data_IF_030818641416
#
_entry.id   IF_030818641416
#
_cell.length_a   1.000
_cell.length_b   1.000
_cell.length_c   1.000
_cell.angle_alpha   90.00
_cell.angle_beta   90.00
_cell.angle_gamma   90.00
#
_symmetry.space_group_name_H-M   'P 1'
#
loop_
_entity.id
_entity.type
_entity.pdbx_description
1 polymer ?
#
# COMPACT_ATOMS: atom_id res chain seq x y z
N UNK A 1 -17.17 -81.81 -11.86
CA UNK A 1 -16.15 -80.78 -11.12
C UNK A 1 -16.67 -79.59 -11.57
N UNK A 2 -17.71 -79.05 -10.38
CA UNK A 2 -17.51 -78.54 -9.08
C UNK A 2 -16.28 -77.62 -8.66
N UNK A 3 -16.00 -76.43 -8.58
CA UNK A 3 -15.94 -75.90 -7.36
C UNK A 3 -16.05 -74.27 -7.88
N UNK A 4 -17.45 -73.63 -6.82
CA UNK A 4 -17.64 -73.44 -5.47
C UNK A 4 -17.43 -71.79 -5.58
N UNK A 5 -18.74 -71.11 -5.09
CA UNK A 5 -18.65 -69.75 -4.99
C UNK A 5 -18.24 -68.74 -4.21
N UNK A 6 -17.95 -67.32 -3.84
CA UNK A 6 -18.48 -66.50 -2.83
C UNK A 6 -18.64 -65.32 -3.18
N UNK A 7 -19.60 -64.72 -2.94
CA UNK A 7 -20.36 -63.40 -2.47
C UNK A 7 -19.78 -62.40 -2.01
N UNK A 8 -19.67 -61.39 -2.24
CA UNK A 8 -19.77 -60.24 -1.26
C UNK A 8 -19.68 -58.71 -1.59
N UNK A 9 -21.16 -58.05 -2.05
CA UNK A 9 -21.84 -56.64 -1.58
C UNK A 9 -20.43 -55.41 -1.53
N UNK A 10 -21.47 -54.61 -2.47
CA UNK A 10 -21.39 -53.40 -1.97
C UNK A 10 -20.51 -51.99 -2.12
N UNK A 11 -20.51 -51.16 -3.28
CA UNK A 11 -21.07 -49.45 -2.66
C UNK A 11 -20.92 -49.11 -4.47
N UNK A 12 -22.22 -48.61 -4.29
CA UNK A 12 -22.56 -47.32 -5.49
C UNK A 12 -21.78 -46.29 -4.24
N UNK A 13 -20.47 -45.64 -5.14
CA UNK A 13 -20.11 -44.73 -4.93
C UNK A 13 -19.99 -43.49 -5.83
N UNK A 14 -20.54 -42.25 -5.81
CA UNK A 14 -20.79 -41.23 -6.87
C UNK A 14 -19.17 -40.56 -6.58
N UNK A 15 -19.10 -40.45 -7.98
CA UNK A 15 -17.81 -39.78 -8.64
C UNK A 15 -18.16 -38.34 -8.73
N UNK A 16 -17.75 -37.68 -7.53
CA UNK A 16 -17.74 -36.13 -7.15
C UNK A 16 -16.44 -35.58 -8.22
N UNK A 17 -16.69 -35.28 -9.23
CA UNK A 17 -14.94 -34.61 -9.65
C UNK A 17 -14.47 -33.76 -8.82
N UNK A 18 -13.30 -34.54 -8.62
CA UNK A 18 -12.01 -33.77 -7.09
C UNK A 18 -11.71 -32.95 -7.96
N UNK A 19 -11.93 -31.63 -8.60
CA UNK A 19 -11.35 -30.99 -8.87
C UNK A 19 -9.76 -30.56 -8.40
N UNK A 20 -8.71 -31.19 -9.03
CA UNK A 20 -7.33 -31.59 -8.66
C UNK A 20 -7.02 -29.76 -8.73
N UNK A 21 -6.72 -29.42 -7.41
CA UNK A 21 -5.93 -28.18 -7.86
C UNK A 21 -4.39 -28.28 -8.49
N UNK A 22 -3.80 -27.48 -9.60
CA UNK A 22 -2.82 -27.46 -10.03
C UNK A 22 -2.16 -26.84 -9.51
N UNK A 23 -1.01 -27.72 -9.18
CA UNK A 23 0.29 -27.21 -8.38
C UNK A 23 0.31 -25.93 -8.73
N UNK A 24 0.37 -24.43 -7.98
CA UNK A 24 1.16 -23.45 -8.16
C UNK A 24 2.44 -23.58 -8.30
N UNK A 25 2.47 -23.17 -9.76
CA UNK A 25 4.15 -23.36 -10.32
C UNK A 25 4.69 -22.00 -9.38
N UNK A 26 5.93 -22.82 -8.88
CA UNK A 26 7.18 -21.97 -8.43
C UNK A 26 7.56 -21.00 -9.50
N UNK A 27 6.85 -20.48 -9.88
CA UNK A 27 7.54 -19.25 -11.31
C UNK A 27 8.80 -18.75 -10.06
N UNK A 28 10.21 -19.06 -10.62
CA UNK A 28 11.16 -18.60 -10.34
C UNK A 28 10.82 -17.01 -10.95
N UNK A 29 11.82 -16.57 -10.03
CA UNK A 29 11.97 -14.77 -9.96
C UNK A 29 13.06 -14.54 -11.27
N UNK A 30 12.22 -14.86 -12.31
CA UNK A 30 12.34 -14.08 -13.64
C UNK A 30 12.75 -12.13 -13.35
N UNK A 31 12.92 -12.03 -12.14
CA UNK A 31 13.60 -10.66 -11.70
C UNK A 31 14.51 -10.84 -11.17
N UNK A 32 15.84 -11.07 -12.17
CA UNK A 32 17.19 -11.21 -11.75
C UNK A 32 17.64 -9.69 -11.54
N UNK A 33 18.23 -9.41 -10.20
CA UNK A 33 18.82 -8.35 -10.33
C UNK A 33 20.29 -8.08 -11.12
N UNK A 34 19.09 -7.19 -12.08
CA UNK A 34 20.14 -7.18 -13.24
C UNK A 34 19.29 -6.59 -14.23
N UNK A 35 18.14 -6.60 -14.69
CA UNK A 35 17.04 -5.71 -15.57
C UNK A 35 17.15 -4.82 -14.39
N UNK A 36 17.82 -3.66 -15.33
CA UNK A 36 17.49 -2.25 -14.65
C UNK A 36 16.45 -1.70 -15.15
N UNK A 37 15.50 -2.19 -14.03
CA UNK A 37 14.25 -1.25 -13.66
C UNK A 37 14.86 -0.24 -13.78
N UNK A 38 14.95 1.01 -14.98
CA UNK A 38 16.26 2.49 -15.11
C UNK A 38 15.91 3.06 -13.51
N UNK A 39 16.90 3.22 -13.08
CA UNK A 39 17.33 3.43 -11.66
C UNK A 39 17.04 4.92 -11.70
N UNK A 40 16.45 5.27 -12.09
CA UNK A 40 16.28 7.14 -12.92
C UNK A 40 14.40 7.78 -12.57
N UNK A 41 13.34 6.67 -12.55
CA UNK A 41 12.38 6.97 -13.05
C UNK A 41 11.74 7.61 -12.50
N UNK A 42 12.09 9.52 -12.72
CA UNK A 42 11.04 10.41 -12.25
C UNK A 42 9.66 10.58 -12.93
N UNK A 43 9.77 9.53 -13.75
CA UNK A 43 8.52 9.39 -14.87
C UNK A 43 7.78 7.60 -14.37
N UNK A 44 7.69 6.96 -13.17
CA UNK A 44 7.16 5.82 -13.05
C UNK A 44 6.26 5.43 -13.11
N UNK A 45 5.73 4.47 -13.88
CA UNK A 45 4.03 3.92 -14.00
C UNK A 45 4.31 2.52 -13.71
N UNK A 46 2.75 2.30 -13.03
CA UNK A 46 2.65 0.75 -12.49
C UNK A 46 2.48 -0.22 -14.16
N UNK A 47 3.39 -0.94 -14.38
CA UNK A 47 3.32 -1.39 -15.39
C UNK A 47 2.24 -2.80 -15.64
N UNK A 48 2.37 -3.68 -14.43
CA UNK A 48 1.43 -4.79 -14.21
C UNK A 48 -0.06 -4.17 -14.07
N UNK A 49 -0.80 -4.66 -15.66
CA UNK A 49 -1.90 -4.00 -16.04
C UNK A 49 -3.34 -4.73 -15.25
N UNK A 50 -3.35 -5.40 -14.58
CA UNK A 50 -4.20 -6.04 -13.18
C UNK A 50 -4.09 -5.00 -12.35
N UNK A 51 -2.87 -4.36 -12.33
CA UNK A 51 -2.54 -3.54 -10.83
C UNK A 51 -3.21 -1.64 -11.35
N UNK A 52 -2.41 -1.48 -12.64
CA UNK A 52 -2.61 -0.46 -13.11
C UNK A 52 -3.68 0.10 -13.44
N UNK A 53 -4.28 1.47 -12.36
CA UNK A 53 -5.41 2.52 -12.85
C UNK A 53 -5.53 2.74 -14.50
N UNK A 54 -6.65 2.93 -15.00
CA UNK A 54 -6.46 3.29 -16.38
C UNK A 54 -7.28 4.50 -15.80
N UNK A 55 -8.20 4.44 -14.96
CA UNK A 55 -9.04 5.72 -14.87
C UNK A 55 -9.28 5.93 -13.36
N UNK A 56 -9.17 7.42 -12.60
CA UNK A 56 -9.58 7.89 -11.21
C UNK A 56 -10.84 7.96 -11.01
N UNK A 57 -11.43 7.22 -10.23
CA UNK A 57 -13.19 7.16 -9.95
C UNK A 57 -13.46 7.27 -8.62
N UNK A 58 -13.65 8.09 -7.82
CA UNK A 58 -12.94 8.45 -6.43
C UNK A 58 -14.24 7.75 -5.45
N UNK A 59 -15.46 7.37 -6.49
CA UNK A 59 -16.63 6.67 -5.58
C UNK A 59 -16.58 5.22 -5.55
N UNK A 60 -15.68 4.47 -6.93
CA UNK A 60 -15.52 3.13 -6.15
C UNK A 60 -14.74 2.39 -5.15
N UNK A 61 -15.99 1.90 -4.65
CA UNK A 61 -15.61 0.89 -3.22
C UNK A 61 -16.77 1.20 -2.18
N UNK A 62 -16.15 0.83 -1.21
CA UNK A 62 -17.59 1.06 -0.28
C UNK A 62 -17.65 2.15 0.71
N UNK A 63 -18.55 2.54 0.98
CA UNK A 63 -19.10 4.11 1.04
C UNK A 63 -18.71 4.38 2.34
N UNK A 64 -18.40 3.64 3.16
CA UNK A 64 -18.19 3.73 4.66
C UNK A 64 -17.52 2.30 5.07
N UNK A 65 -17.04 2.50 6.44
CA UNK A 65 -16.16 1.59 6.96
C UNK A 65 -16.18 1.70 8.54
N UNK A 66 -15.06 0.94 9.40
CA UNK A 66 -14.99 0.91 10.84
C UNK A 66 -14.04 1.45 11.05
N UNK A 67 -14.22 2.73 12.05
CA UNK A 67 -12.74 2.86 12.52
C UNK A 67 -12.58 2.01 13.85
N UNK A 68 -11.82 0.97 13.30
CA UNK A 68 -11.32 -0.50 14.08
C UNK A 68 -10.02 -1.08 13.60
N UNK A 69 -9.34 -1.70 14.18
CA UNK A 69 -8.09 -2.00 14.18
C UNK A 69 -7.91 -3.90 14.35
N UNK A 70 -7.29 -3.98 13.13
CA UNK A 70 -7.11 -5.68 12.75
C UNK A 70 -5.73 -5.82 12.93
N UNK A 71 -4.99 -6.69 13.83
CA UNK A 71 -3.83 -6.87 13.45
C UNK A 71 -3.47 -8.23 12.24
N UNK A 72 -2.95 -7.55 11.16
CA UNK A 72 -2.96 -8.71 10.15
C UNK A 72 -1.44 -9.07 9.84
N UNK A 73 -1.41 -10.49 9.36
CA UNK A 73 -0.21 -11.32 9.56
C UNK A 73 -0.34 -12.02 7.93
N UNK A 74 1.11 -12.98 8.05
CA UNK A 74 1.53 -13.28 6.81
C UNK A 74 1.45 -12.55 5.61
N UNK A 75 1.08 -13.11 4.16
CA UNK A 75 1.65 -12.87 3.24
C UNK A 75 0.69 -11.33 2.45
N UNK A 76 0.16 -10.89 3.22
CA UNK A 76 -1.01 -9.82 2.11
C UNK A 76 -2.33 -10.86 1.48
N UNK A 77 -2.26 -12.01 1.81
CA UNK A 77 -3.58 -12.65 0.78
C UNK A 77 -4.73 -12.83 1.74
N UNK A 78 -6.12 -12.84 0.92
CA UNK A 78 -7.11 -12.73 1.53
C UNK A 78 -7.37 -14.03 2.52
N UNK A 79 -6.22 -15.05 2.10
CA UNK A 79 -6.36 -16.58 2.20
C UNK A 79 -5.84 -16.27 3.69
N UNK A 80 -4.75 -15.62 3.80
CA UNK A 80 -4.07 -15.08 5.32
C UNK A 80 -5.28 -14.24 6.17
N UNK A 81 -6.25 -14.00 5.49
CA UNK A 81 -7.16 -13.15 6.15
C UNK A 81 -7.17 -11.29 5.81
N UNK A 82 -6.28 -11.10 5.04
CA UNK A 82 -6.13 -9.80 4.74
C UNK A 82 -7.52 -9.37 3.85
N UNK A 83 -7.51 -8.20 3.56
CA UNK A 83 -8.87 -7.72 3.31
C UNK A 83 -8.69 -7.63 1.57
N UNK A 84 -9.81 -8.30 1.34
CA UNK A 84 -9.93 -8.15 -0.62
C UNK A 84 -9.84 -6.16 -0.61
N UNK A 85 -9.59 -6.16 -2.74
CA UNK A 85 -9.83 -4.62 -3.12
C UNK A 85 -11.57 -4.45 -2.79
N UNK A 86 -12.35 -5.33 -2.79
CA UNK A 86 -13.79 -4.94 -2.91
C UNK A 86 -13.84 -4.45 -1.43
N UNK A 87 -13.14 -4.89 -0.31
CA UNK A 87 -13.06 -4.21 0.94
C UNK A 87 -12.79 -2.54 1.48
N UNK A 88 -12.11 -2.47 0.09
CA UNK A 88 -11.60 -1.09 0.48
C UNK A 88 -12.91 -0.11 0.41
N UNK A 89 -12.38 0.97 0.81
CA UNK A 89 -13.46 2.17 0.57
C UNK A 89 -12.99 2.62 -0.62
N UNK A 90 -13.97 3.58 -1.20
CA UNK A 90 -14.16 4.33 -1.99
C UNK A 90 -13.21 5.39 -1.69
N UNK A 91 -12.17 6.17 -2.26
CA UNK A 91 -11.37 7.24 -2.25
C UNK A 91 -12.26 8.57 -1.59
N UNK A 92 -13.56 9.05 -1.53
CA UNK A 92 -14.41 9.56 -1.11
C UNK A 92 -14.69 9.44 0.31
N UNK A 93 -14.78 8.45 0.39
CA UNK A 93 -15.25 7.93 1.76
C UNK A 93 -14.08 7.77 2.81
N UNK A 94 -13.09 7.66 2.08
CA UNK A 94 -11.82 7.05 3.05
C UNK A 94 -11.14 9.06 3.43
N UNK A 95 -11.25 9.80 2.27
CA UNK A 95 -11.03 11.19 2.53
C UNK A 95 -12.11 11.71 3.17
N UNK A 96 -13.32 11.65 3.40
CA UNK A 96 -14.28 11.97 4.45
C UNK A 96 -14.26 11.82 5.63
N UNK A 97 -13.53 10.79 5.75
CA UNK A 97 -13.37 9.79 6.88
C UNK A 97 -12.07 10.28 8.08
N UNK A 98 -11.40 10.67 7.05
CA UNK A 98 -9.95 11.20 7.34
C UNK A 98 -9.84 13.01 7.43
N UNK A 99 -10.55 13.71 6.64
CA UNK A 99 -9.98 15.15 6.53
C UNK A 99 -10.31 16.04 7.71
N UNK A 100 -11.28 15.46 8.69
CA UNK A 100 -11.34 16.24 9.97
C UNK A 100 -10.83 15.73 11.20
N UNK A 101 -10.65 14.49 11.46
CA UNK A 101 -10.43 13.23 12.30
C UNK A 101 -9.12 13.49 12.18
N UNK A 102 -8.27 13.33 10.92
CA UNK A 102 -7.12 13.29 10.93
C UNK A 102 -5.94 14.32 10.28
N UNK A 103 -6.30 14.86 9.29
CA UNK A 103 -5.69 15.64 8.72
C UNK A 103 -5.71 17.12 8.46
N UNK A 104 -6.87 17.55 9.49
CA UNK A 104 -7.12 19.34 9.49
C UNK A 104 -6.48 19.57 10.61
N UNK A 105 -6.02 18.49 11.25
CA UNK A 105 -5.12 18.80 13.17
C UNK A 105 -3.88 17.99 12.94
N UNK A 106 -3.20 17.28 12.27
CA UNK A 106 -2.15 16.44 12.07
C UNK A 106 -1.17 17.52 12.08
N UNK A 107 -0.83 18.20 11.69
CA UNK A 107 0.55 19.32 12.30
C UNK A 107 0.58 19.63 13.70
N UNK A 108 -0.58 20.38 14.42
CA UNK A 108 -0.66 20.86 15.73
C UNK A 108 -0.62 19.46 16.54
N UNK A 109 -1.07 18.53 16.08
CA UNK A 109 -1.34 17.10 16.71
C UNK A 109 -0.05 16.53 17.09
N UNK A 110 0.64 16.92 16.22
CA UNK A 110 2.22 16.19 16.08
C UNK A 110 3.21 17.01 16.48
N UNK A 111 3.10 18.08 16.53
CA UNK A 111 4.13 19.41 17.12
C UNK A 111 4.63 19.83 16.00
N UNK A 112 4.59 19.48 14.48
CA UNK A 112 5.04 20.00 13.53
C UNK A 112 4.66 21.24 12.90
N UNK A 113 4.50 22.08 13.47
CA UNK A 113 4.10 22.98 12.58
C UNK A 113 1.90 23.93 12.86
N UNK A 114 2.00 24.94 12.31
CA UNK A 114 0.70 25.01 11.91
C UNK A 114 -0.07 24.23 11.25
N UNK A 115 -1.27 23.74 11.40
CA UNK A 115 -2.09 23.00 10.70
C UNK A 115 -2.37 23.50 9.41
N UNK A 116 -2.42 22.66 8.55
CA UNK A 116 -2.91 22.51 7.49
C UNK A 116 -4.07 23.84 7.14
N UNK A 117 -4.32 24.87 6.44
CA UNK A 117 -5.59 25.82 5.83
C UNK A 117 -6.23 24.70 4.90
N UNK A 118 -7.12 24.94 4.74
CA UNK A 118 -8.53 24.66 3.75
C UNK A 118 -7.75 24.35 2.47
N UNK A 119 -6.95 25.50 1.96
CA UNK A 119 -6.52 25.07 0.59
C UNK A 119 -5.04 24.34 0.08
N UNK A 120 -4.78 23.86 1.11
CA UNK A 120 -3.53 22.96 1.29
C UNK A 120 -4.36 21.65 1.42
N UNK A 121 -5.40 21.84 2.42
CA UNK A 121 -5.80 20.20 2.45
C UNK A 121 -6.55 19.73 1.45
N UNK A 122 -7.41 21.12 0.52
CA UNK A 122 -7.73 20.82 -1.07
C UNK A 122 -6.72 20.21 -1.93
N UNK A 123 -5.39 20.79 -1.81
CA UNK A 123 -4.77 20.92 -2.79
C UNK A 123 -3.82 19.02 -2.53
N UNK A 124 -4.18 18.77 -1.02
CA UNK A 124 -3.65 16.93 -1.36
C UNK A 124 -4.51 16.09 -1.37
N UNK A 125 -5.98 16.36 -1.71
CA UNK A 125 -6.85 16.00 -2.64
C UNK A 125 -6.13 15.56 -3.51
N UNK A 126 -6.28 16.96 -4.54
CA UNK A 126 -6.47 17.28 -5.81
C UNK A 126 -5.13 16.61 -6.62
N UNK A 127 -3.49 16.71 -5.32
CA UNK A 127 -2.39 15.98 -5.62
C UNK A 127 -2.44 14.69 -6.02
N UNK A 128 -3.19 13.86 -4.81
CA UNK A 128 -3.77 12.51 -5.15
C UNK A 128 -3.57 11.89 -6.04
N UNK A 129 -5.07 12.70 -6.46
CA UNK A 129 -5.88 12.52 -7.87
C UNK A 129 -5.03 12.59 -9.18
N UNK A 130 -4.63 13.82 -9.31
CA UNK A 130 -3.36 14.07 -10.42
C UNK A 130 -2.16 13.20 -10.36
N UNK A 131 -1.64 12.53 -9.22
CA UNK A 131 -0.47 11.70 -9.45
C UNK A 131 -0.74 10.05 -9.13
N UNK A 132 -2.18 10.03 -9.27
CA UNK A 132 -2.50 8.82 -9.19
C UNK A 132 -2.85 8.56 -10.89
N UNK A 133 -3.26 9.21 -11.93
CA UNK A 133 -3.39 9.69 -13.39
C UNK A 133 -1.89 9.31 -13.70
N UNK A 134 -1.11 9.93 -12.90
CA UNK A 134 0.26 10.03 -13.65
C UNK A 134 0.94 8.78 -13.81
N UNK A 135 0.76 8.18 -12.35
CA UNK A 135 1.69 7.11 -12.07
C UNK A 135 0.97 5.43 -12.13
N UNK A 136 -0.64 5.81 -12.11
CA UNK A 136 -1.69 4.65 -12.72
C UNK A 136 -1.34 3.96 -11.11
N UNK A 137 -0.86 4.59 -10.23
CA UNK A 137 -1.01 3.76 -8.38
C UNK A 137 -2.62 4.40 -8.12
N UNK A 138 -3.03 3.52 -7.79
CA UNK A 138 -4.73 3.42 -7.04
C UNK A 138 -4.87 4.88 -5.80
N UNK A 139 -5.29 5.67 -6.26
CA UNK A 139 -4.96 6.65 -5.22
C UNK A 139 -5.72 6.55 -3.91
N UNK A 140 -6.47 5.75 -3.50
CA UNK A 140 -6.73 4.68 -1.79
C UNK A 140 -5.79 4.65 -1.66
N UNK A 141 -4.90 3.81 -2.45
CA UNK A 141 -3.56 3.68 -1.55
C UNK A 141 -2.40 4.69 -1.58
N UNK A 142 -2.32 5.73 -2.27
CA UNK A 142 -1.92 6.49 -2.06
C UNK A 142 -2.39 7.40 -0.66
N UNK A 143 -3.36 7.82 -1.25
CA UNK A 143 -3.98 8.34 0.64
C UNK A 143 -3.51 7.44 1.77
N UNK A 144 -3.74 6.18 1.92
CA UNK A 144 -3.57 5.48 2.91
C UNK A 144 -1.59 5.62 3.15
N UNK A 145 -0.59 5.77 2.19
CA UNK A 145 0.74 6.18 2.62
C UNK A 145 0.54 7.56 3.40
N UNK A 146 0.09 8.34 3.18
CA UNK A 146 0.11 9.83 3.03
C UNK A 146 -0.26 9.80 4.61
N UNK A 147 -1.19 9.24 4.93
CA UNK A 147 -1.82 9.00 6.22
C UNK A 147 -0.76 8.39 7.17
N UNK A 148 -0.24 7.36 6.64
CA UNK A 148 0.44 6.40 7.30
C UNK A 148 2.22 7.29 7.58
N UNK A 149 2.57 8.41 6.67
CA UNK A 149 3.88 8.77 6.68
C UNK A 149 3.49 9.73 7.52
N UNK A 150 2.70 10.76 6.98
CA UNK A 150 2.65 11.86 7.84
C UNK A 150 1.14 12.39 8.73
N UNK A 151 -0.09 11.66 7.89
CA UNK A 151 -1.12 12.04 8.71
C UNK A 151 -1.55 13.24 8.20
N UNK A 152 -1.31 13.29 7.01
CA UNK A 152 -1.80 14.68 6.22
C UNK A 152 -1.16 15.75 6.07
N UNK A 153 -0.01 15.97 7.67
CA UNK A 153 0.76 17.38 7.58
C UNK A 153 1.42 17.80 6.45
N UNK A 154 1.34 18.91 5.81
CA UNK A 154 2.63 19.42 4.86
C UNK A 154 4.15 19.96 5.36
N UNK A 155 3.35 19.99 6.58
CA UNK A 155 4.74 20.48 7.56
C UNK A 155 5.61 19.59 7.86
N UNK A 156 5.11 17.91 7.52
CA UNK A 156 5.84 16.81 8.98
C UNK A 156 7.23 17.63 8.07
N UNK A 157 7.97 16.63 9.72
CA UNK A 157 9.56 16.92 9.41
C UNK A 157 10.37 16.25 8.50
N UNK A 158 11.26 16.21 8.01
CA UNK A 158 12.00 15.22 7.03
C UNK A 158 12.81 14.12 7.98
N UNK A 159 12.32 12.88 7.67
CA UNK A 159 13.29 12.09 8.53
C UNK A 159 14.62 12.13 8.21
N UNK A 160 15.38 11.89 9.12
CA UNK A 160 17.07 12.14 8.32
C UNK A 160 18.09 11.30 9.11
N UNK A 161 17.97 9.75 8.87
CA UNK A 161 18.83 8.84 9.28
C UNK A 161 20.23 9.06 8.38
N UNK A 162 20.22 7.84 7.65
CA UNK A 162 21.32 7.67 6.46
C UNK A 162 21.05 8.62 5.34
N UNK A 163 19.58 8.69 4.70
CA UNK A 163 19.11 9.32 4.22
C UNK A 163 18.05 10.02 3.96
N UNK A 164 17.86 10.94 3.45
CA UNK A 164 16.25 12.47 3.47
C UNK A 164 15.79 12.03 3.34
N UNK A 165 14.36 12.23 4.12
CA UNK A 165 13.22 11.10 3.59
C UNK A 165 12.10 12.47 4.05
N UNK A 166 12.20 13.39 3.10
CA UNK A 166 11.13 14.18 3.30
C UNK A 166 9.44 13.95 2.90
N UNK A 167 8.71 15.37 3.15
CA UNK A 167 7.35 15.18 2.70
C UNK A 167 6.23 14.57 3.16
N UNK A 168 4.91 14.53 2.72
CA UNK A 168 3.87 14.01 2.85
C UNK A 168 3.77 12.13 2.87
N UNK A 169 4.71 11.65 2.30
CA UNK A 169 5.00 10.85 1.54
C UNK A 169 6.23 10.27 2.20
N UNK A 170 7.16 10.99 3.18
CA UNK A 170 8.62 10.44 3.70
C UNK A 170 9.43 9.73 2.55
N UNK A 171 9.44 10.15 1.28
CA UNK A 171 9.75 9.65 0.21
C UNK A 171 11.15 9.97 -0.14
N UNK A 172 12.20 9.08 -0.36
CA UNK A 172 13.76 8.43 -0.31
C UNK A 172 14.37 9.50 -0.86
N UNK A 173 14.98 10.66 -0.15
CA UNK A 173 16.05 11.66 -1.68
C UNK A 173 14.71 12.38 -1.69
N UNK A 174 13.71 12.82 -1.44
CA UNK A 174 12.48 13.29 -2.20
C UNK A 174 12.97 14.97 -2.38
N UNK A 175 12.58 15.82 -3.17
CA UNK A 175 12.47 16.98 -3.08
C UNK A 175 11.74 18.06 -2.78
N UNK A 176 10.28 17.12 -2.86
CA UNK A 176 9.08 18.15 -2.38
C UNK A 176 9.06 18.18 -0.63
N UNK A 177 9.04 19.60 -0.18
CA UNK A 177 8.97 19.31 1.49
C UNK A 177 8.59 20.92 1.65
N UNK A 178 7.61 20.94 2.86
CA UNK A 178 6.92 22.78 3.11
C UNK A 178 7.13 22.33 4.99
N UNK A 179 8.33 21.34 5.57
CA UNK A 179 8.65 21.72 6.85
C UNK A 179 9.40 23.14 6.80
N UNK A 180 9.09 23.82 8.10
CA UNK A 180 9.54 24.82 8.60
C UNK A 180 8.97 25.94 7.68
N UNK A 181 7.83 25.79 6.77
CA UNK A 181 6.95 26.97 6.01
C UNK A 181 5.90 27.46 6.72
N UNK A 182 5.73 28.91 6.82
CA UNK A 182 4.40 28.54 7.07
C UNK A 182 3.12 28.80 6.26
N UNK A 183 3.17 28.49 4.84
CA UNK A 183 2.34 28.21 3.72
C UNK A 183 3.10 26.95 2.55
N UNK A 184 2.35 26.47 2.26
CA UNK A 184 2.65 25.19 1.32
C UNK A 184 2.53 25.19 -0.28
N UNK A 185 2.79 25.63 -1.19
CA UNK A 185 2.46 25.63 -2.39
C UNK A 185 1.93 24.83 -2.87
N UNK A 186 0.80 25.15 -4.13
CA UNK A 186 0.12 23.70 -4.49
C UNK A 186 1.13 22.40 -5.51
N UNK A 187 2.43 23.17 -6.08
CA UNK A 187 3.58 22.91 -6.56
C UNK A 187 4.02 21.75 -5.61
N UNK A 188 4.42 22.54 -4.65
CA UNK A 188 5.10 21.94 -3.43
C UNK A 188 4.47 20.66 -2.85
N UNK A 189 3.05 20.20 -2.59
CA UNK A 189 1.86 19.44 -2.22
C UNK A 189 2.03 18.47 -3.40
N UNK A 190 2.18 18.81 -4.94
CA UNK A 190 2.29 17.76 -6.12
C UNK A 190 3.26 16.97 -5.99
N UNK A 191 4.41 17.84 -5.25
CA UNK A 191 5.93 17.39 -5.81
C UNK A 191 6.07 15.92 -4.43
N UNK A 192 5.54 16.49 -3.41
CA UNK A 192 5.73 15.73 -2.59
C UNK A 192 4.68 14.25 -2.55
N UNK A 193 4.19 14.56 -3.04
CA UNK A 193 3.28 13.02 -4.15
C UNK A 193 3.68 12.64 -4.54
N UNK A 194 4.36 13.18 -5.90
CA UNK A 194 4.94 12.40 -6.82
C UNK A 194 6.16 12.05 -6.27
N UNK A 195 7.07 12.41 -5.62
CA UNK A 195 8.22 11.83 -5.10
C UNK A 195 7.70 10.10 -4.74
N UNK A 196 6.92 10.17 -3.72
CA UNK A 196 6.10 9.21 -2.87
C UNK A 196 5.63 7.66 -4.29
N UNK A 197 4.98 8.43 -5.07
CA UNK A 197 4.02 7.49 -6.02
C UNK A 197 5.14 6.74 -6.84
N UNK A 198 5.71 8.09 -7.52
CA UNK A 198 6.22 7.91 -9.03
C UNK A 198 8.09 7.85 -8.79
N UNK A 199 8.69 8.14 -7.49
CA UNK A 199 9.51 8.17 -7.53
C UNK A 199 10.71 9.11 -7.82
N UNK A 200 11.80 9.47 -7.12
CA UNK A 200 12.93 10.10 -7.46
C UNK A 200 14.00 9.99 -8.03
N UNK A 201 15.13 10.79 -8.15
CA UNK A 201 16.35 10.45 -9.18
C UNK A 201 17.53 9.59 -8.50
N UNK A 202 17.22 9.58 -7.50
CA UNK A 202 17.99 9.01 -6.60
C UNK A 202 18.30 7.29 -7.03
N UNK A 203 19.28 6.75 -6.63
CA UNK A 203 19.32 5.26 -6.52
C UNK A 203 18.95 4.71 -5.11
N UNK A 204 17.97 4.07 -5.68
CA UNK A 204 16.56 3.00 -4.53
C UNK A 204 15.48 4.73 -4.72
N UNK A 205 15.53 5.26 -5.07
CA UNK A 205 14.22 6.80 -4.96
C UNK A 205 13.22 5.78 -5.54
N UNK A 206 12.75 4.29 -5.84
CA UNK A 206 11.57 3.98 -6.13
C UNK A 206 10.44 4.52 -5.27
N UNK A 207 9.53 4.61 -5.85
CA UNK A 207 7.75 5.50 -5.78
C UNK A 207 6.99 3.91 -5.46
N UNK A 208 5.73 4.23 -5.08
CA UNK A 208 4.71 2.62 -5.04
C UNK A 208 4.39 2.59 -6.43
N UNK A 209 4.58 3.07 -7.89
CA UNK A 209 4.37 2.48 -8.82
C UNK A 209 5.71 1.31 -9.34
N UNK A 210 6.43 1.12 -8.85
CA UNK A 210 7.87 0.92 -8.83
C UNK A 210 7.62 -0.49 -8.12
N UNK A 211 6.97 -0.18 -6.61
CA UNK A 211 6.75 -1.46 -5.72
C UNK A 211 6.02 -2.46 -5.61
N UNK A 212 4.93 -1.21 -6.62
CA UNK A 212 3.46 -2.56 -7.39
C UNK A 212 4.08 -3.85 -8.33
N UNK A 213 5.02 -3.39 -9.36
CA UNK A 213 5.47 -4.00 -10.39
C UNK A 213 6.44 -4.64 -9.51
N UNK A 214 7.30 -4.57 -8.51
CA UNK A 214 8.33 -5.75 -7.78
C UNK A 214 7.29 -6.26 -6.87
N UNK A 215 6.04 -5.92 -6.53
CA UNK A 215 5.35 -6.71 -5.45
C UNK A 215 5.26 -8.43 -5.99
N UNK A 216 5.81 -9.08 -7.14
CA UNK A 216 5.37 -10.20 -7.96
C UNK A 216 3.98 -10.97 -7.62
N UNK A 217 2.82 -10.00 -7.28
CA UNK A 217 1.46 -10.34 -7.25
C UNK A 217 0.30 -9.20 -8.24
N UNK A 218 -0.60 -10.28 -8.88
CA UNK A 218 -1.28 -9.54 -9.66
C UNK A 218 -2.74 -8.98 -9.12
N UNK A 219 -2.97 -9.61 -7.77
CA UNK A 219 -4.41 -9.41 -6.63
C UNK A 219 -3.51 -8.21 -5.50
N UNK A 220 -4.81 -8.59 -5.05
CA UNK A 220 -4.98 -7.35 -3.48
C UNK A 220 -3.59 -7.32 -2.91
N UNK A 221 -3.19 -8.62 -2.33
CA UNK A 221 -1.53 -8.68 -2.18
C UNK A 221 -0.57 -7.55 -2.62
N UNK A 222 -0.37 -7.68 -3.75
CA UNK A 222 0.64 -6.78 -4.27
C UNK A 222 0.53 -5.70 -3.81
N UNK A 223 -0.54 -4.47 -2.95
CA UNK A 223 -0.36 -3.35 -2.40
C UNK A 223 0.24 -3.77 -0.90
N UNK A 224 -0.11 -4.75 -0.54
CA UNK A 224 0.14 -5.14 1.12
C UNK A 224 2.16 -5.21 0.95
N UNK A 225 1.82 -6.10 -0.14
CA UNK A 225 3.52 -6.46 -0.50
C UNK A 225 4.10 -4.85 -0.85
N UNK A 226 3.65 -4.24 -1.89
CA UNK A 226 4.08 -3.17 -1.85
C UNK A 226 4.94 -1.75 -1.02
N UNK A 227 3.50 -2.39 -0.33
CA UNK A 227 3.63 -1.31 1.35
C UNK A 227 4.83 -1.63 2.52
N UNK A 228 5.19 -3.01 2.05
CA UNK A 228 6.08 -3.35 2.61
C UNK A 228 7.57 -3.14 2.02
N UNK A 229 7.76 -2.90 0.66
CA UNK A 229 8.63 -2.67 0.35
C UNK A 229 9.15 -1.09 -0.09
N UNK A 230 7.89 -0.29 0.05
CA UNK A 230 8.11 0.88 0.32
C UNK A 230 8.31 1.58 2.03
N UNK A 231 7.96 1.21 2.58
CA UNK A 231 8.71 1.33 4.13
C UNK A 231 10.10 0.14 4.23
N UNK A 232 10.26 -0.71 4.21
CA UNK A 232 11.50 -1.92 4.19
C UNK A 232 12.17 -2.28 3.18
N UNK A 233 12.46 -1.34 1.98
CA UNK A 233 13.00 -1.19 1.55
C UNK A 233 12.94 -2.92 0.15
N UNK A 234 13.46 -2.48 -1.19
CA UNK A 234 13.24 -3.92 -2.09
C UNK A 234 13.70 -4.93 -1.34
N UNK A 235 14.63 -5.32 -0.22
CA UNK A 235 15.29 -6.34 -0.03
C UNK A 235 14.30 -6.98 1.21
N UNK A 236 13.44 -6.68 1.84
CA UNK A 236 12.52 -6.90 2.79
C UNK A 236 11.60 -7.84 2.94
N UNK A 237 11.36 -8.34 1.19
CA UNK A 237 10.50 -9.75 0.70
C UNK A 237 11.46 -10.79 0.40
N UNK A 238 13.03 -10.63 0.25
CA UNK A 238 13.83 -11.97 -0.49
C UNK A 238 13.73 -12.93 0.97
N UNK A 239 14.10 -12.72 2.19
CA UNK A 239 14.18 -13.77 3.10
C UNK A 239 12.49 -14.01 3.85
N UNK A 240 11.74 -13.39 3.24
CA UNK A 240 10.42 -13.63 4.42
C UNK A 240 8.87 -13.24 2.87
N UNK A 241 8.56 -14.17 3.59
CA UNK A 241 6.85 -13.46 2.76
C UNK A 241 5.71 -12.65 4.11
N UNK A 242 6.33 -12.46 5.78
CA UNK A 242 5.69 -12.27 6.09
C UNK A 242 5.60 -10.96 6.42
N UNK A 243 4.52 -9.98 5.95
CA UNK A 243 3.93 -8.19 5.88
C UNK A 243 4.18 -7.83 7.46
N UNK A 244 4.51 -8.25 8.60
CA UNK A 244 3.84 -8.23 10.01
C UNK A 244 5.13 -7.79 10.38
N UNK A 245 6.86 -8.33 10.08
CA UNK A 245 7.96 -8.02 10.33
C UNK A 245 8.67 -6.90 10.03
N UNK A 246 9.19 -6.47 11.06
CA UNK A 246 10.05 -5.23 11.46
C UNK A 246 10.68 -5.02 10.04
N UNK A 247 11.54 -6.01 9.89
CA UNK A 247 12.64 -6.28 8.89
C UNK A 247 13.39 -5.00 8.59
N UNK A 248 13.99 -4.17 9.47
CA UNK A 248 14.49 -3.25 9.52
C UNK A 248 13.80 -1.32 9.66
N UNK A 249 12.88 -1.37 9.96
CA UNK A 249 11.78 -0.72 9.79
C UNK A 249 10.78 -0.93 11.05
N UNK A 250 9.35 -0.04 10.37
CA UNK A 250 8.25 -0.19 11.28
C UNK A 250 7.35 -1.17 10.76
N UNK A 251 7.84 -2.18 12.55
CA UNK A 251 6.57 -3.17 12.34
C UNK A 251 5.28 -2.80 11.84
N UNK A 252 4.00 -3.88 11.26
CA UNK A 252 2.94 -3.55 10.72
C UNK A 252 2.61 -2.93 9.58
N UNK A 253 3.20 -1.96 9.21
CA UNK A 253 3.11 -0.89 8.33
C UNK A 253 2.04 -1.59 7.31
N UNK A 254 2.40 -2.85 6.62
CA UNK A 254 2.02 -3.23 5.72
C UNK A 254 -0.07 -3.65 6.47
N UNK A 255 -0.26 -4.06 7.82
CA UNK A 255 -1.42 -4.31 8.66
C UNK A 255 -1.77 -2.57 8.44
N UNK A 256 -0.99 -1.80 9.04
CA UNK A 256 -2.00 -0.16 8.85
C UNK A 256 -1.90 0.19 7.99
N UNK A 257 -1.51 -0.31 6.82
CA UNK A 257 -2.24 0.26 5.49
C UNK A 257 -3.57 -0.35 4.73
N UNK A 258 -3.13 -1.62 5.10
CA UNK A 258 -4.55 -2.16 5.47
C UNK A 258 -6.20 -1.91 5.54
N UNK A 259 -5.74 -1.44 6.99
CA UNK A 259 -6.95 -0.74 7.97
C UNK A 259 -7.17 0.17 7.72
N UNK A 260 -5.91 1.68 7.41
CA UNK A 260 -6.83 2.60 6.71
C UNK A 260 -7.20 2.85 5.47
N UNK A 261 -7.08 1.34 4.62
CA UNK A 261 -7.93 1.30 2.88
C UNK A 261 -9.47 0.75 3.58
N UNK A 262 -9.40 0.11 4.89
CA UNK A 262 -10.73 -0.19 5.24
C UNK A 262 -11.71 0.69 6.07
N UNK A 263 -11.25 1.91 6.25
CA UNK A 263 -11.51 2.92 7.28
C UNK A 263 -11.23 2.78 8.88
N UNK A 264 -10.17 2.90 8.77
CA UNK A 264 -8.89 3.19 10.71
C UNK A 264 -8.79 4.26 10.43
N UNK A 265 -8.77 5.20 11.19
CA UNK A 265 -8.48 6.43 11.38
C UNK A 265 -7.99 6.83 12.72
N UNK A 266 -8.57 6.67 14.01
CA UNK A 266 -7.78 7.50 14.99
C UNK A 266 -8.07 5.67 15.81
N UNK A 267 -8.85 4.52 16.17
CA UNK A 267 -9.10 3.94 17.03
C UNK A 267 -7.81 3.35 17.07
N UNK A 268 -7.35 2.86 18.61
CA UNK A 268 -5.79 2.40 19.13
C UNK A 268 -5.46 1.25 18.26
N UNK A 269 -4.24 1.37 17.58
CA UNK A 269 -3.75 0.19 17.11
C UNK A 269 -3.28 -0.68 17.99
N UNK A 270 -3.40 -2.05 17.70
CA UNK A 270 -3.53 -2.99 18.04
C UNK A 270 -1.77 -3.60 17.78
N UNK A 271 -1.20 -2.96 17.13
CA UNK A 271 0.20 -3.41 16.55
C UNK A 271 1.32 -2.94 17.70
N UNK A 272 1.65 -4.05 18.54
CA UNK A 272 2.52 -4.15 19.57
C UNK A 272 3.98 -3.88 19.22
N UNK A 273 4.98 -2.77 19.53
CA UNK A 273 6.33 -2.81 18.88
C UNK A 273 6.87 -3.48 19.74
N UNK A 274 7.77 -4.54 19.40
CA UNK A 274 8.49 -5.67 20.01
C UNK A 274 9.85 -5.17 20.18
#
# INVERSE_FOLDING_TARGET
MRFTQFFNYLAVGSLAGIAAAAPLGTRTLEVEEGEQLASRSTNAVVSVSALAVTSVNDSVGKSSGSNSYTKYTGDGSTADGWPAKSDWLSFDAMWEANKDAVIAKSCSNNGWGQDNSATETANIKSAIEKVAKESKVDHRFILAVVLQESKGCVRVPTTANSVSNPGLMQSYQGTGTCYGKSTCSDSEIVQMIRDGAIGTSSSGGYGLASYLDLADRTGVAAYYRAARLYNSGVNSLKSTTNLDLASGATSCYASDIANRLTGWTTATSKCSSW
#
